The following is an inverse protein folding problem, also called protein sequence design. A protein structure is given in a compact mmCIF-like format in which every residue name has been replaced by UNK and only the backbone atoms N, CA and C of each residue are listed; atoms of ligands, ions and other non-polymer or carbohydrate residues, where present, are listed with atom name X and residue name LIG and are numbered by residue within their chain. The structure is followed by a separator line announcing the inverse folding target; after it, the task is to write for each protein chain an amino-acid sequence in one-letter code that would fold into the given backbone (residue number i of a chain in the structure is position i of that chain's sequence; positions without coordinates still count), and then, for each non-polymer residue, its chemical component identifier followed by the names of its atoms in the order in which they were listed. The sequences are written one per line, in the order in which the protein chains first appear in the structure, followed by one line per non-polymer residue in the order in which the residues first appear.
data_IF_912624828120
#
_entry.id   IF_912624828120
#
_cell.length_a   1.000
_cell.length_b   1.000
_cell.length_c   1.000
_cell.angle_alpha   90.00
_cell.angle_beta   90.00
_cell.angle_gamma   90.00
#
_symmetry.space_group_name_H-M   'P 1'
#
loop_
_entity.id
_entity.type
_entity.pdbx_description
1 polymer ?
#
# COMPACT_ATOMS: atom_id res chain seq x y z
N UNK A 1 0.23 21.34 32.73
CA UNK A 1 -0.17 19.85 32.20
C UNK A 1 -1.24 20.33 31.14
N UNK A 2 -1.42 21.17 30.76
CA UNK A 2 -2.81 21.62 29.90
C UNK A 2 -2.49 21.69 28.22
N UNK A 3 -0.92 22.28 28.31
CA UNK A 3 -1.03 22.03 26.57
C UNK A 3 -0.91 21.33 26.20
N UNK A 4 -0.31 19.88 26.69
CA UNK A 4 0.05 18.46 26.05
C UNK A 4 -1.53 17.70 25.48
N UNK A 5 -2.38 18.06 26.47
CA UNK A 5 -4.20 17.60 25.77
C UNK A 5 -4.25 18.19 24.73
N UNK A 6 -4.16 19.19 25.04
CA UNK A 6 -4.75 20.64 23.25
C UNK A 6 -3.75 20.32 22.06
N UNK A 7 -2.45 20.14 22.32
CA UNK A 7 -1.49 19.74 21.28
C UNK A 7 -2.33 18.05 20.64
N UNK A 8 -2.30 17.34 21.47
CA UNK A 8 -3.11 16.07 21.09
C UNK A 8 -4.25 16.18 20.19
N UNK A 9 -4.81 16.48 20.84
CA UNK A 9 -6.21 16.87 20.17
C UNK A 9 -6.08 17.91 18.64
N UNK A 10 -5.42 18.57 18.54
CA UNK A 10 -5.23 19.59 17.57
C UNK A 10 -4.48 18.23 16.41
N UNK A 11 -3.21 17.79 16.81
CA UNK A 11 -2.78 16.18 16.26
C UNK A 11 -3.95 15.70 15.39
N UNK A 12 -4.59 15.01 16.77
CA UNK A 12 -5.80 14.06 16.32
C UNK A 12 -6.95 14.97 15.03
N UNK A 13 -7.12 16.08 15.47
CA UNK A 13 -7.72 16.55 14.42
C UNK A 13 -7.92 16.91 12.43
N UNK A 14 -5.92 17.26 12.99
CA UNK A 14 -5.26 17.44 11.53
C UNK A 14 -5.76 16.05 11.14
N UNK A 15 -5.24 15.07 11.90
CA UNK A 15 -5.65 13.29 11.45
C UNK A 15 -6.40 13.33 10.44
N UNK A 16 -7.56 13.70 11.42
CA UNK A 16 -8.86 13.44 10.98
C UNK A 16 -9.18 14.34 9.09
N UNK A 17 -9.21 15.28 9.46
CA UNK A 17 -9.04 16.08 8.34
C UNK A 17 -8.46 15.52 6.97
N UNK A 18 -6.90 15.00 7.33
CA UNK A 18 -6.17 14.38 6.29
C UNK A 18 -6.99 12.82 5.44
N UNK A 19 -7.75 12.34 6.36
CA UNK A 19 -8.47 10.99 5.61
C UNK A 19 -9.54 11.46 5.09
N UNK A 20 -10.17 12.77 5.08
CA UNK A 20 -10.89 13.41 4.64
C UNK A 20 -11.10 13.48 2.98
N UNK A 21 -9.59 14.68 2.84
CA UNK A 21 -9.27 14.71 1.32
C UNK A 21 -8.69 13.96 0.74
N UNK A 22 -8.53 12.11 0.78
CA UNK A 22 -8.32 11.44 -0.19
C UNK A 22 -9.08 10.46 -0.02
N UNK A 23 -10.62 11.29 -0.44
CA UNK A 23 -11.50 10.30 -1.34
C UNK A 23 -12.07 9.40 -1.64
N UNK A 24 -12.82 8.91 -0.41
CA UNK A 24 -13.26 7.87 -0.08
C UNK A 24 -13.67 7.30 1.11
N UNK A 25 -15.02 7.11 0.88
CA UNK A 25 -15.81 6.49 2.32
C UNK A 25 -15.86 5.75 3.10
N UNK A 26 -14.40 5.22 3.83
CA UNK A 26 -14.47 4.61 4.05
C UNK A 26 -15.05 4.22 5.85
N UNK A 27 -16.25 3.57 6.08
CA UNK A 27 -17.09 3.32 6.84
C UNK A 27 -16.13 3.11 8.48
N UNK A 28 -16.15 4.43 9.51
CA UNK A 28 -15.52 4.22 10.30
C UNK A 28 -16.17 3.68 11.84
N UNK A 29 -15.98 2.14 11.80
CA UNK A 29 -15.89 1.44 12.72
C UNK A 29 -15.23 1.70 14.18
N UNK A 30 -15.73 2.96 14.80
CA UNK A 30 -15.90 3.10 16.04
C UNK A 30 -15.49 1.97 17.02
N UNK A 31 -14.71 1.81 17.29
CA UNK A 31 -13.67 0.73 18.40
C UNK A 31 -14.07 1.59 19.60
N UNK A 32 -14.84 1.33 20.56
CA UNK A 32 -14.96 2.18 22.15
C UNK A 32 -13.08 1.79 22.82
N UNK A 33 -12.72 3.14 22.47
CA UNK A 33 -11.42 2.82 23.67
C UNK A 33 -11.16 2.86 24.81
N UNK A 34 -11.73 1.82 25.27
CA UNK A 34 -12.04 1.32 27.22
C UNK A 34 -9.85 1.57 27.53
N UNK A 35 -9.45 2.94 27.57
CA UNK A 35 -7.89 2.98 28.30
C UNK A 35 -8.77 2.94 29.40
N UNK A 36 -7.78 1.48 30.01
CA UNK A 36 -7.84 1.89 31.64
C UNK A 36 -6.29 1.93 31.71
N UNK A 37 -5.94 3.09 32.46
CA UNK A 37 -4.26 3.24 32.99
C UNK A 37 -3.89 2.35 33.70
N UNK A 38 -3.83 0.65 33.39
CA UNK A 38 -2.84 0.13 34.14
C UNK A 38 -1.28 -0.48 33.64
N UNK A 39 -0.26 0.06 34.88
CA UNK A 39 0.97 0.23 33.96
C UNK A 39 1.58 -0.70 33.23
N UNK A 40 2.33 0.51 32.11
CA UNK A 40 2.74 -0.90 30.97
C UNK A 40 3.69 -1.51 31.47
N UNK A 41 2.93 -2.63 31.47
CA UNK A 41 3.98 -4.22 31.70
C UNK A 41 4.64 -3.96 30.10
N UNK A 42 6.43 -4.35 30.15
CA UNK A 42 6.74 -4.76 28.43
C UNK A 42 5.85 -6.57 28.48
N UNK A 43 5.33 -6.32 27.90
CA UNK A 43 4.67 -7.86 27.41
C UNK A 43 5.74 -8.25 26.68
N UNK A 44 5.99 -9.22 27.13
CA UNK A 44 7.03 -9.98 26.13
C UNK A 44 6.00 -11.01 24.87
N UNK A 45 6.91 -10.33 23.71
CA UNK A 45 6.21 -10.41 22.30
C UNK A 45 5.39 -12.24 22.54
N UNK A 46 3.89 -11.86 22.39
CA UNK A 46 3.38 -13.34 22.01
C UNK A 46 3.91 -14.27 20.69
N UNK A 47 3.78 -15.39 20.86
CA UNK A 47 4.33 -16.41 19.50
C UNK A 47 3.59 -15.73 18.35
N UNK A 48 3.97 -15.52 17.62
CA UNK A 48 3.49 -14.84 16.53
C UNK A 48 3.49 -13.48 16.16
N UNK A 49 3.92 -12.50 16.99
CA UNK A 49 4.37 -11.21 17.19
C UNK A 49 5.10 -10.79 16.45
N UNK A 50 5.50 -9.28 15.73
CA UNK A 50 6.39 -9.46 15.03
C UNK A 50 6.92 -7.98 15.74
N UNK A 51 7.85 -7.74 16.07
CA UNK A 51 8.69 -6.77 16.67
C UNK A 51 9.28 -5.54 15.22
N UNK A 52 8.74 -4.30 15.55
CA UNK A 52 9.14 -3.65 14.65
C UNK A 52 10.73 -2.75 14.75
N UNK A 53 11.70 -3.69 13.99
CA UNK A 53 12.80 -3.46 13.97
C UNK A 53 13.87 -3.03 12.80
N UNK A 54 14.93 -3.21 12.36
CA UNK A 54 15.32 -2.99 10.73
C UNK A 54 15.33 -4.85 10.82
N UNK A 55 15.46 -5.71 11.38
CA UNK A 55 15.02 -7.26 10.75
C UNK A 55 13.94 -7.59 10.08
N UNK A 56 13.00 -7.05 11.01
CA UNK A 56 11.69 -7.36 10.21
C UNK A 56 11.22 -6.10 9.37
N UNK A 57 11.65 -5.21 9.53
CA UNK A 57 11.59 -4.15 8.49
C UNK A 57 12.62 -2.92 8.20
N UNK A 58 13.51 -3.19 7.67
CA UNK A 58 14.64 -2.76 7.46
C UNK A 58 15.21 -1.67 6.87
N UNK A 59 13.66 -1.02 5.84
CA UNK A 59 13.62 0.29 5.41
C UNK A 59 13.22 1.02 6.39
N UNK A 60 14.02 2.22 6.78
CA UNK A 60 13.69 3.36 7.93
C UNK A 60 12.38 4.21 7.80
N UNK A 61 11.60 4.13 6.74
CA UNK A 61 10.83 5.02 6.09
C UNK A 61 9.61 4.48 6.32
N UNK A 62 9.58 2.80 5.99
CA UNK A 62 8.20 2.26 5.85
C UNK A 62 8.44 1.67 7.81
N UNK A 63 9.57 1.69 8.16
CA UNK A 63 9.65 1.09 9.62
C UNK A 63 8.88 2.04 10.50
N UNK A 64 9.35 3.32 9.39
CA UNK A 64 8.48 4.81 10.64
C UNK A 64 7.14 4.37 11.05
N UNK A 65 6.83 4.48 9.69
CA UNK A 65 5.23 4.28 9.09
C UNK A 65 4.46 3.37 9.86
N UNK A 66 4.88 2.33 10.07
CA UNK A 66 4.65 1.06 10.82
C UNK A 66 4.26 1.35 12.27
N UNK A 67 5.55 2.06 13.12
CA UNK A 67 5.40 2.39 14.30
C UNK A 67 4.61 3.57 14.42
N UNK A 68 4.12 4.63 13.58
CA UNK A 68 3.23 6.01 13.76
C UNK A 68 2.10 5.34 13.32
N UNK A 69 1.91 4.38 12.94
CA UNK A 69 0.22 3.92 11.81
C UNK A 69 -0.14 3.05 12.43
N UNK A 70 0.34 2.08 12.81
CA UNK A 70 0.33 0.31 12.61
C UNK A 70 -0.08 0.18 14.37
N UNK A 71 0.82 0.03 14.61
CA UNK A 71 1.54 0.18 16.22
C UNK A 71 0.75 0.83 17.02
N UNK A 72 -0.20 0.62 17.72
CA UNK A 72 -1.94 1.57 18.17
C UNK A 72 -1.46 1.45 19.76
N UNK A 73 -0.46 0.41 19.92
CA UNK A 73 -0.09 0.73 21.75
C UNK A 73 1.22 1.18 22.22
N UNK A 74 1.72 1.26 20.95
CA UNK A 74 3.02 2.06 20.90
C UNK A 74 4.10 1.08 21.67
N UNK A 75 4.46 -0.21 21.84
CA UNK A 75 4.65 -0.98 22.38
C UNK A 75 6.15 -1.99 21.75
N UNK A 76 5.94 -1.38 20.64
CA UNK A 76 7.46 -1.76 19.41
C UNK A 76 6.95 -3.25 18.66
N UNK A 77 5.77 -3.50 19.37
CA UNK A 77 5.55 -4.69 18.20
C UNK A 77 4.20 -4.50 17.52
N UNK A 78 4.17 -5.35 16.40
CA UNK A 78 3.14 -5.69 15.71
C UNK A 78 2.06 -7.09 16.32
N UNK A 79 1.26 -6.83 17.27
CA UNK A 79 0.19 -7.62 17.74
C UNK A 79 -0.60 -8.69 16.26
N UNK A 80 -0.42 -9.99 16.54
CA UNK A 80 -1.44 -10.71 15.33
C UNK A 80 -2.92 -9.76 15.17
N UNK A 81 -3.50 -8.97 15.80
CA UNK A 81 -4.68 -8.27 16.14
C UNK A 81 -4.06 -7.34 14.92
N UNK A 82 -3.18 -6.15 15.88
CA UNK A 82 -3.03 -5.08 14.65
C UNK A 82 -2.44 -5.15 13.36
N UNK A 83 -1.79 -6.52 13.46
CA UNK A 83 -1.52 -7.30 11.99
C UNK A 83 -2.70 -7.21 11.19
N UNK A 84 -3.57 -8.01 11.53
CA UNK A 84 -5.07 -9.01 10.94
C UNK A 84 -6.20 -7.20 10.67
N UNK A 85 -6.10 -6.43 11.32
CA UNK A 85 -6.53 -5.20 11.38
C UNK A 85 -5.98 -3.78 10.16
N UNK A 86 -4.91 -4.47 9.56
CA UNK A 86 -4.59 -3.40 8.62
C UNK A 86 -4.87 -4.15 7.29
N UNK A 87 -6.06 -3.21 6.32
CA UNK A 87 -6.53 -3.41 5.39
C UNK A 87 -6.49 -2.04 4.31
N UNK A 88 -5.51 -1.18 4.84
CA UNK A 88 -4.58 0.00 3.98
C UNK A 88 -3.72 -0.05 4.38
N UNK A 89 -2.97 0.70 3.46
CA UNK A 89 -1.02 0.94 4.03
C UNK A 89 -0.96 2.24 2.90
N UNK A 90 -0.78 3.51 3.07
CA UNK A 90 -0.72 4.61 2.32
C UNK A 90 0.49 5.50 3.19
N UNK A 91 1.36 5.41 2.14
CA UNK A 91 3.08 5.64 2.25
C UNK A 91 2.90 7.06 1.90
N UNK A 92 1.97 7.81 1.34
CA UNK A 92 2.26 8.99 0.75
C UNK A 92 3.56 9.50 0.32
N UNK A 93 3.38 10.89 -0.84
CA UNK A 93 4.61 11.13 -1.20
C UNK A 93 5.56 11.92 -0.33
N UNK A 94 6.85 12.19 -0.47
CA UNK A 94 7.55 13.09 0.34
C UNK A 94 7.39 14.34 0.29
N UNK A 95 7.32 14.74 -0.52
CA UNK A 95 6.30 16.03 -0.49
C UNK A 95 5.50 16.61 0.44
N UNK A 96 4.35 15.69 0.86
CA UNK A 96 3.62 15.91 1.89
C UNK A 96 4.49 15.92 3.09
N UNK A 97 3.68 17.01 4.02
CA UNK A 97 4.19 17.35 5.61
C UNK A 97 4.48 15.87 6.40
N UNK A 98 5.44 15.05 6.32
CA UNK A 98 5.80 13.68 6.93
C UNK A 98 5.90 12.66 6.04
N UNK A 99 6.10 12.42 4.38
CA UNK A 99 5.92 11.77 3.89
C UNK A 99 6.59 10.89 4.39
N UNK A 100 6.84 9.64 3.99
CA UNK A 100 7.69 8.31 4.05
C UNK A 100 8.93 8.39 2.64
N UNK A 101 9.89 7.97 2.98
CA UNK A 101 10.31 8.18 1.49
C UNK A 101 11.04 6.19 2.05
N UNK A 102 10.36 5.86 1.53
CA UNK A 102 10.84 4.16 1.44
C UNK A 102 11.66 4.00 0.09
N UNK A 103 12.85 2.74 0.30
CA UNK A 103 13.46 2.37 -0.84
C UNK A 103 13.15 0.79 -0.88
N UNK A 104 12.59 0.02 0.01
CA UNK A 104 11.98 -0.80 0.04
C UNK A 104 10.99 -1.43 0.80
N UNK A 105 10.09 -2.13 0.94
CA UNK A 105 8.69 -2.59 1.74
C UNK A 105 9.05 -4.11 2.34
N UNK A 106 10.02 -4.90 2.36
CA UNK A 106 10.43 -5.70 3.08
C UNK A 106 9.75 -5.67 4.38
N UNK A 107 8.81 -7.11 4.68
CA UNK A 107 7.84 -6.58 5.57
C UNK A 107 6.33 -6.70 5.65
N UNK A 108 6.06 -6.21 4.42
CA UNK A 108 4.81 -5.79 3.63
C UNK A 108 4.33 -7.09 3.41
N UNK A 109 4.47 -8.60 3.55
CA UNK A 109 4.52 -10.08 3.59
C UNK A 109 3.49 -10.51 4.59
N UNK A 110 3.42 -9.65 5.74
CA UNK A 110 3.19 -9.48 6.71
C UNK A 110 1.19 -9.33 7.35
N UNK A 111 1.30 -8.47 6.03
CA UNK A 111 -0.04 -8.23 6.40
C UNK A 111 -1.25 -8.67 4.90
N UNK A 112 -1.24 -9.69 5.84
CA UNK A 112 -2.11 -10.53 4.61
C UNK A 112 -3.70 -10.35 4.58
N UNK A 113 -4.10 -9.24 5.20
CA UNK A 113 -5.35 -8.76 4.67
C UNK A 113 -5.60 -7.35 3.94
N UNK A 114 -4.56 -6.79 3.78
CA UNK A 114 -4.32 -5.86 2.88
C UNK A 114 -5.02 -5.62 1.33
N UNK A 115 -5.82 -4.72 1.72
CA UNK A 115 -6.54 -4.89 0.06
C UNK A 115 -6.18 -3.37 -0.75
N UNK A 116 -5.49 -2.23 0.23
CA UNK A 116 -5.03 -1.45 -0.74
C UNK A 116 -3.57 -1.11 -0.14
N UNK A 117 -2.86 -0.67 -1.35
CA UNK A 117 -1.82 0.05 -0.92
C UNK A 117 -1.29 0.57 -1.96
N UNK A 118 -1.34 1.92 -1.28
CA UNK A 118 -0.24 3.25 -1.82
C UNK A 118 0.96 3.38 -1.63
N UNK A 119 1.75 3.29 -2.49
CA UNK A 119 3.39 3.75 -2.32
C UNK A 119 4.09 4.29 -3.50
N UNK A 120 3.34 5.53 -4.07
CA UNK A 120 3.42 6.16 -5.03
C UNK A 120 4.72 7.25 -5.04
N UNK A 121 5.24 7.66 -6.00
CA UNK A 121 6.68 8.52 -5.26
C UNK A 121 7.49 8.32 -4.38
N UNK A 122 8.13 7.13 -4.31
CA UNK A 122 9.14 6.46 -3.56
C UNK A 122 10.56 6.25 -3.71
N UNK A 123 11.76 5.37 -3.48
CA UNK A 123 12.43 5.13 -4.24
C UNK A 123 12.56 3.39 -4.05
N UNK A 124 11.25 2.75 -4.34
CA UNK A 124 11.17 1.16 -4.31
C UNK A 124 11.84 1.11 -5.56
N UNK A 125 13.23 0.05 -5.81
CA UNK A 125 13.91 -0.59 -6.51
C UNK A 125 12.85 -2.13 -6.67
N UNK A 126 12.29 -2.46 -5.94
CA UNK A 126 11.55 -4.18 -5.51
C UNK A 126 10.12 -4.05 -5.04
N UNK A 127 9.26 -4.47 -5.47
CA UNK A 127 8.38 -4.55 -4.06
C UNK A 127 7.23 -6.03 -4.25
N UNK A 128 7.54 -6.43 -3.12
CA UNK A 128 7.10 -8.49 -3.81
C UNK A 128 5.69 -8.01 -2.73
N UNK A 129 4.38 -8.16 -3.38
CA UNK A 129 3.00 -8.28 -3.26
C UNK A 129 2.60 -9.78 -3.11
N UNK A 130 3.54 -10.53 -3.38
CA UNK A 130 2.45 -11.90 -3.56
C UNK A 130 1.95 -12.64 -2.23
N UNK A 131 2.22 -12.22 -0.91
CA UNK A 131 1.40 -12.64 0.52
C UNK A 131 0.05 -11.86 0.34
N UNK A 132 0.27 -10.82 -0.06
CA UNK A 132 -1.12 -9.58 -0.03
C UNK A 132 -2.23 -10.17 -0.81
N UNK A 133 -2.96 -11.54 -1.02
CA UNK A 133 -3.53 -11.82 -1.89
C UNK A 133 -5.12 -11.30 -2.07
N UNK A 134 -5.13 -10.49 -0.84
CA UNK A 134 -6.44 -9.61 -1.33
C UNK A 134 -6.53 -7.92 -1.53
N UNK A 135 -5.54 -7.61 -1.78
CA UNK A 135 -5.48 -6.63 -2.97
C UNK A 135 -6.59 -6.61 -4.08
N UNK A 136 -7.01 -5.17 -3.73
CA UNK A 136 -8.24 -4.57 -4.45
C UNK A 136 -7.38 -3.44 -5.39
N UNK A 137 -6.67 -2.18 -4.53
CA UNK A 137 -6.12 -1.96 -5.09
C UNK A 137 -4.51 -1.51 -5.02
N UNK A 138 -3.49 -1.22 -5.93
CA UNK A 138 -2.37 -1.15 -6.34
C UNK A 138 -2.03 0.16 -6.99
N UNK A 139 -1.44 1.02 -6.23
CA UNK A 139 -0.38 1.94 -6.36
C UNK A 139 0.90 2.55 -6.30
N UNK A 140 1.81 2.19 -6.93
CA UNK A 140 3.39 2.35 -7.26
C UNK A 140 3.51 2.93 -8.06
N UNK A 141 3.51 4.32 -8.47
CA UNK A 141 3.53 5.27 -9.45
C UNK A 141 4.91 5.56 -8.91
N UNK A 142 5.41 6.36 -9.70
CA UNK A 142 6.66 7.25 -9.73
C UNK A 142 7.99 6.74 -8.29
N UNK A 143 8.25 5.41 -9.33
CA UNK A 143 9.46 4.53 -8.39
C UNK A 143 10.55 4.29 -9.40
N UNK A 144 11.11 3.15 -9.06
CA UNK A 144 12.12 2.63 -10.12
C UNK A 144 12.06 1.29 -9.77
N UNK A 145 10.80 0.48 -10.12
CA UNK A 145 10.86 -0.83 -10.28
C UNK A 145 11.30 -0.89 -11.63
N UNK A 146 12.04 -2.03 -11.95
CA UNK A 146 12.14 -2.81 -13.34
C UNK A 146 11.32 -3.97 -13.43
N UNK A 147 10.96 -4.43 -11.96
CA UNK A 147 9.41 -5.79 -11.95
C UNK A 147 8.74 -5.69 -11.22
N UNK A 148 7.68 -6.09 -11.68
CA UNK A 148 6.28 -6.13 -10.42
C UNK A 148 5.71 -7.54 -10.90
N UNK A 149 5.30 -8.13 -9.84
CA UNK A 149 4.84 -9.88 -9.57
C UNK A 149 3.21 -8.94 -9.13
N UNK A 150 2.33 -9.28 -10.08
CA UNK A 150 0.75 -9.55 -9.58
C UNK A 150 -0.22 -10.33 -9.83
N UNK A 151 0.71 -12.05 -10.32
CA UNK A 151 0.34 -12.90 -10.20
C UNK A 151 -0.80 -13.44 -9.13
N UNK A 152 -0.41 -13.12 -7.77
CA UNK A 152 -1.12 -13.57 -6.69
C UNK A 152 -2.26 -12.63 -6.10
N UNK A 153 -2.16 -11.48 -7.01
CA UNK A 153 -3.57 -10.42 -6.64
C UNK A 153 -4.39 -10.64 -7.29
N UNK A 154 -5.15 -11.97 -7.68
CA UNK A 154 -6.32 -12.27 -8.21
C UNK A 154 -7.84 -11.08 -8.25
N UNK A 155 -7.53 -10.57 -7.07
CA UNK A 155 -8.81 -9.67 -6.91
C UNK A 155 -8.25 -7.94 -7.38
N UNK A 156 -6.93 -7.80 -7.45
CA UNK A 156 -7.15 -6.44 -8.23
C UNK A 156 -8.08 -5.57 -9.52
N UNK A 157 -8.33 -4.68 -8.93
CA UNK A 157 -9.45 -3.81 -9.99
C UNK A 157 -8.89 -2.70 -9.79
N UNK A 158 -7.70 -1.95 -9.40
CA UNK A 158 -7.12 -1.24 -9.50
C UNK A 158 -5.84 -1.13 -9.39
N UNK A 159 -4.63 -1.16 -10.25
CA UNK A 159 -3.28 -1.03 -11.05
C UNK A 159 -3.27 0.19 -11.76
N UNK A 160 -1.77 0.79 -10.56
CA UNK A 160 -0.94 2.04 -11.51
C UNK A 160 0.16 1.61 -11.31
N UNK A 161 1.21 1.27 -11.74
CA UNK A 161 2.23 1.62 -12.54
C UNK A 161 3.15 2.13 -12.68
N UNK A 162 2.68 3.57 -12.76
CA UNK A 162 3.13 4.80 -13.66
C UNK A 162 5.08 4.89 -13.42
N UNK A 163 5.46 5.64 -14.26
CA UNK A 163 6.57 6.08 -14.29
C UNK A 163 7.67 5.18 -13.29
N UNK A 164 7.75 4.10 -14.17
CA UNK A 164 9.00 3.08 -13.58
C UNK A 164 9.66 2.63 -14.79
N UNK A 165 10.40 1.73 -14.40
CA UNK A 165 11.26 0.90 -15.93
C UNK A 165 10.87 -0.53 -15.80
N UNK A 166 9.77 -0.89 -15.49
CA UNK A 166 9.03 -2.20 -15.96
C UNK A 166 9.39 -2.71 -17.66
N UNK A 167 10.13 -3.89 -17.89
CA UNK A 167 9.96 -3.96 -19.13
C UNK A 167 8.90 -5.20 -19.62
N UNK A 168 8.32 -5.43 -18.43
CA UNK A 168 7.40 -6.58 -18.60
C UNK A 168 6.65 -6.35 -18.12
N UNK A 169 4.96 -6.92 -18.30
CA UNK A 169 3.88 -6.41 -16.65
C UNK A 169 2.95 -7.93 -17.36
N UNK A 170 3.01 -8.84 -16.67
CA UNK A 170 2.02 -10.04 -16.92
C UNK A 170 0.46 -9.51 -16.24
N UNK A 171 -0.49 -9.17 -16.38
CA UNK A 171 -1.84 -8.92 -15.99
C UNK A 171 -2.75 -9.90 -16.23
N UNK A 172 -2.40 -11.14 -17.28
CA UNK A 172 -3.15 -12.28 -17.17
C UNK A 172 -3.69 -12.83 -16.11
N UNK A 173 -3.49 -12.88 -14.78
CA UNK A 173 -3.95 -13.33 -13.64
C UNK A 173 -4.89 -12.52 -12.87
N UNK A 174 -5.29 -11.40 -13.23
CA UNK A 174 -6.10 -10.08 -12.53
C UNK A 174 -7.21 -9.86 -13.62
N UNK A 175 -8.13 -11.34 -13.69
CA UNK A 175 -9.31 -10.72 -14.66
C UNK A 175 -10.32 -9.77 -14.20
N UNK A 176 -10.71 -9.32 -12.94
CA UNK A 176 -11.03 -8.34 -12.32
C UNK A 176 -10.79 -7.07 -12.31
N UNK A 177 -9.53 -6.36 -13.21
CA UNK A 177 -8.54 -5.34 -13.31
C UNK A 177 -9.85 -4.47 -14.33
N UNK A 178 -10.27 -2.89 -14.09
CA UNK A 178 -10.58 -2.01 -14.04
C UNK A 178 -10.37 -1.28 -15.05
N UNK A 179 -9.11 -0.78 -14.25
CA UNK A 179 -8.35 0.10 -14.43
C UNK A 179 -6.78 -0.42 -14.21
N UNK A 180 -5.84 0.09 -15.55
CA UNK A 180 -4.78 -0.10 -15.36
C UNK A 180 -4.08 1.06 -16.60
N UNK A 181 -3.15 1.46 -15.53
CA UNK A 181 -2.69 2.98 -15.45
C UNK A 181 -0.63 2.43 -15.95
N UNK A 182 -0.50 2.19 -16.85
CA UNK A 182 1.50 1.76 -16.51
C UNK A 182 2.10 2.61 -17.75
N UNK A 183 1.55 4.11 -18.13
CA UNK A 183 1.95 4.51 -18.58
C UNK A 183 3.68 5.54 -18.42
N UNK A 184 4.45 5.78 -19.16
CA UNK A 184 5.82 5.85 -18.81
C UNK A 184 6.50 5.07 -18.30
N UNK A 185 6.78 3.76 -19.20
CA UNK A 185 7.37 2.30 -18.28
C UNK A 185 8.77 1.91 -19.99
N UNK A 186 8.80 0.62 -19.84
CA UNK A 186 10.08 -0.12 -20.83
C UNK A 186 9.11 -1.15 -21.34
N UNK A 187 7.92 -1.09 -21.77
CA UNK A 187 7.09 -2.40 -21.77
C UNK A 187 7.42 -2.38 -23.42
N UNK A 188 7.88 -3.51 -24.15
CA UNK A 188 7.68 -4.00 -25.54
C UNK A 188 6.89 -4.87 -25.77
N UNK A 189 5.69 -5.26 -25.01
CA UNK A 189 4.57 -6.25 -25.54
C UNK A 189 3.72 -5.84 -23.75
N UNK A 190 2.48 -5.63 -24.51
CA UNK A 190 1.26 -5.96 -23.17
C UNK A 190 0.28 -6.63 -23.80
N UNK A 191 -0.16 -7.97 -22.86
CA UNK A 191 -1.60 -8.76 -23.43
C UNK A 191 -2.55 -8.47 -22.37
N UNK A 192 -3.16 -7.89 -22.58
CA UNK A 192 -4.71 -7.80 -21.32
C UNK A 192 -5.64 -8.48 -22.05
N UNK A 193 -5.58 -9.32 -22.82
CA UNK A 193 -7.17 -10.17 -23.26
C UNK A 193 -7.70 -10.73 -22.38
N UNK A 194 -7.34 -11.31 -21.12
CA UNK A 194 -7.74 -11.99 -20.13
C UNK A 194 -8.15 -10.41 -19.12
N UNK A 195 -8.02 -9.12 -19.12
CA UNK A 195 -8.32 -8.27 -18.66
C UNK A 195 -9.78 -7.60 -18.79
N UNK A 196 -10.91 -8.42 -19.26
CA UNK A 196 -12.13 -8.34 -20.19
C UNK A 196 -13.01 -7.25 -19.53
N UNK A 197 -12.45 -7.22 -18.20
CA UNK A 197 -13.35 -5.60 -17.44
C UNK A 197 -12.72 -4.15 -17.42
N UNK A 198 -11.92 -4.27 -17.92
CA UNK A 198 -10.93 -2.95 -18.38
C UNK A 198 -11.83 -2.09 -18.58
N UNK A 199 -11.87 -0.71 -18.29
CA UNK A 199 -12.69 0.63 -18.41
C UNK A 199 -11.72 1.58 -18.79
N UNK A 200 -10.84 1.61 -18.30
CA UNK A 200 -9.82 2.42 -18.52
C UNK A 200 -7.96 2.06 -18.45
N UNK A 201 -6.84 2.06 -19.59
CA UNK A 201 -5.64 1.67 -20.33
C UNK A 201 -5.27 2.87 -20.06
N UNK A 202 -4.15 2.88 -20.22
CA UNK A 202 -3.42 4.20 -19.81
C UNK A 202 -1.47 3.57 -20.42
N UNK A 203 -1.39 2.92 -21.55
CA UNK A 203 0.18 2.58 -21.89
C UNK A 203 0.74 3.07 -22.69
N UNK A 204 0.81 4.42 -22.89
CA UNK A 204 1.20 5.62 -23.41
C UNK A 204 2.77 5.70 -22.97
N UNK A 205 3.38 6.58 -23.43
CA UNK A 205 5.22 6.51 -23.38
C UNK A 205 5.80 5.29 -23.23
N UNK A 206 5.39 4.16 -23.63
CA UNK A 206 6.43 2.55 -23.51
C UNK A 206 6.84 2.55 -25.13
N UNK A 207 7.38 0.89 -25.25
CA UNK A 207 8.28 0.31 -26.60
C UNK A 207 7.32 -0.21 -27.32
N UNK A 208 5.90 -0.29 -27.12
CA UNK A 208 4.72 -1.01 -27.80
C UNK A 208 5.06 -0.89 -29.29
N UNK A 209 5.20 -1.60 -29.85
CA UNK A 209 4.97 -2.09 -31.22
C UNK A 209 3.39 -2.13 -31.70
N UNK A 210 3.05 -2.76 -30.93
CA UNK A 210 0.97 -3.47 -31.49
C UNK A 210 0.37 -3.43 -29.58
N UNK A 211 -0.69 -3.35 -29.87
CA UNK A 211 -1.71 -3.67 -28.62
C UNK A 211 -3.18 -4.02 -29.69
N UNK A 212 -3.31 -5.13 -28.65
CA UNK A 212 -5.09 -6.02 -29.34
C UNK A 212 -5.51 -5.65 -27.76
N UNK A 213 -6.96 -4.86 -28.50
CA UNK A 213 -7.46 -4.55 -27.25
C UNK A 213 -9.24 -5.26 -27.32
N UNK A 214 -9.02 -6.04 -28.64
CA UNK A 214 -10.26 -6.63 -29.37
C UNK A 214 -11.37 -7.18 -28.36
N UNK A 215 -10.67 -7.84 -27.38
CA UNK A 215 -11.11 -8.62 -26.02
C UNK A 215 -11.83 -7.55 -24.91
N UNK A 216 -11.41 -6.24 -24.81
CA UNK A 216 -11.86 -5.83 -23.71
C UNK A 216 -12.75 -4.45 -24.15
N UNK A 217 -14.04 -4.84 -24.21
CA UNK A 217 -15.15 -4.04 -24.91
C UNK A 217 -15.46 -3.19 -24.01
N UNK A 218 -14.97 -2.65 -22.90
CA UNK A 218 -15.29 -1.81 -21.88
C UNK A 218 -14.50 -1.03 -21.64
N UNK A 219 -13.72 -0.69 -22.81
CA UNK A 219 -12.42 0.51 -22.67
C UNK A 219 -13.15 1.46 -23.80
#
# INVERSE_FOLDING_TARGET
MKNKKQMNKLALQTKLKRLMVAGGLAALVAVPLLFSNAGMRKVDAAQGDVKINSTNFPDKGFRKYISENIDLNKDGVLSKTEIKSVKTIYLGSASEVGGYICKNLTGINIFTELQTLECSCNKLTTLDVRKNTKLVKLGCDVNKLTKLDVSKNSKLEYLSCRDNKLTKLDVSRNSKLKYLDCYDNKLTDLNISKNQNLIVLNCSSNKLSKLDVTRNKKL
#
